data_IF_882670307450
#
_entry.id   IF_882670307450
#
_cell.length_a   1.000
_cell.length_b   1.000
_cell.length_c   1.000
_cell.angle_alpha   90.00
_cell.angle_beta   90.00
_cell.angle_gamma   90.00
#
_symmetry.space_group_name_H-M   'P 1'
#
loop_
_entity.id
_entity.type
_entity.pdbx_description
1 polymer ?
#
# COMPACT_ATOMS: atom_id res chain seq x y z
N UNK A 1 -3.18 -8.10 -32.94
CA UNK A 1 -3.76 -8.21 -31.68
C UNK A 1 -5.15 -8.38 -31.06
N UNK A 2 -5.53 -9.58 -31.06
CA UNK A 2 -6.89 -10.30 -30.51
C UNK A 2 -7.55 -9.86 -29.72
N UNK A 3 -9.02 -10.05 -29.89
CA UNK A 3 -9.92 -9.42 -28.55
C UNK A 3 -9.77 -10.52 -27.89
N UNK A 4 -9.68 -9.69 -26.19
CA UNK A 4 -9.36 -10.57 -24.95
C UNK A 4 -10.77 -10.68 -24.29
N UNK A 5 -11.94 -11.46 -24.99
CA UNK A 5 -13.70 -12.00 -24.87
C UNK A 5 -13.19 -13.57 -24.14
N UNK A 6 -14.04 -13.51 -23.02
CA UNK A 6 -14.89 -14.74 -22.52
C UNK A 6 -14.38 -16.15 -23.42
N UNK A 7 -13.99 -16.60 -23.30
CA UNK A 7 -13.65 -18.04 -23.96
C UNK A 7 -12.25 -17.59 -25.22
N UNK A 8 -11.86 -16.33 -25.62
CA UNK A 8 -10.28 -16.16 -25.94
C UNK A 8 -9.56 -15.46 -24.94
N UNK A 9 -9.56 -15.87 -24.23
CA UNK A 9 -8.39 -14.98 -23.35
C UNK A 9 -6.68 -14.95 -23.24
N UNK A 10 -6.35 -15.23 -24.50
CA UNK A 10 -5.15 -15.02 -25.36
C UNK A 10 -3.89 -16.02 -24.67
N UNK A 11 -4.47 -16.80 -23.50
CA UNK A 11 -3.03 -17.45 -22.32
C UNK A 11 -2.98 -18.80 -23.15
N UNK A 12 -1.88 -19.19 -22.94
CA UNK A 12 -1.29 -20.72 -23.29
C UNK A 12 -2.53 -21.56 -23.24
N UNK A 13 -2.68 -22.37 -23.83
CA UNK A 13 -3.38 -24.27 -23.53
C UNK A 13 -3.35 -24.35 -22.32
N UNK A 14 -4.11 -24.66 -21.27
CA UNK A 14 -4.18 -25.26 -20.43
C UNK A 14 -5.13 -26.58 -20.36
N UNK A 15 -4.66 -27.81 -20.42
CA UNK A 15 -4.92 -29.23 -20.17
C UNK A 15 -4.81 -29.63 -19.03
N UNK A 16 -5.67 -30.39 -18.44
CA UNK A 16 -5.52 -31.32 -16.90
C UNK A 16 -5.24 -30.47 -16.02
N UNK A 17 -5.63 -29.73 -15.90
CA UNK A 17 -6.24 -28.68 -14.35
C UNK A 17 -7.36 -29.35 -14.12
N UNK A 18 -7.77 -29.34 -12.61
CA UNK A 18 -9.05 -29.58 -11.95
C UNK A 18 -9.23 -28.75 -10.77
N UNK A 19 -10.05 -27.88 -10.80
CA UNK A 19 -10.59 -26.68 -9.93
C UNK A 19 -11.39 -27.14 -8.86
N UNK A 20 -11.71 -27.47 -7.26
CA UNK A 20 -12.62 -27.31 -7.12
C UNK A 20 -13.10 -26.31 -5.67
N UNK A 21 -14.43 -26.36 -5.41
CA UNK A 21 -15.01 -24.82 -5.03
C UNK A 21 -15.80 -25.00 -3.89
N UNK A 22 -15.83 -24.93 -3.26
CA UNK A 22 -16.85 -24.72 -2.81
C UNK A 22 -18.55 -23.95 -2.34
N UNK A 23 -19.47 -23.92 -2.13
CA UNK A 23 -20.76 -22.71 -2.11
C UNK A 23 -20.05 -21.89 -1.82
N UNK A 24 -19.97 -20.05 -1.19
CA UNK A 24 -19.91 -19.16 -0.66
C UNK A 24 -21.48 -19.15 0.81
N UNK A 25 -22.26 -19.58 0.16
CA UNK A 25 -23.22 -20.21 1.03
C UNK A 25 -23.05 -21.41 2.26
N UNK A 26 -22.19 -22.17 1.97
CA UNK A 26 -22.01 -23.07 2.72
C UNK A 26 -20.16 -22.95 3.59
N UNK A 27 -19.96 -21.35 3.15
CA UNK A 27 -18.71 -21.69 3.94
C UNK A 27 -18.70 -20.08 5.01
N UNK A 28 -17.81 -20.61 6.39
CA UNK A 28 -18.21 -19.26 6.98
C UNK A 28 -16.94 -18.48 6.51
N UNK A 29 -17.66 -17.33 6.27
CA UNK A 29 -16.99 -16.11 5.31
C UNK A 29 -15.39 -15.39 6.35
N UNK A 30 -15.88 -15.41 7.63
CA UNK A 30 -14.79 -14.88 8.43
C UNK A 30 -13.81 -15.77 9.41
N UNK A 31 -13.93 -17.20 9.03
CA UNK A 31 -13.71 -18.43 9.64
C UNK A 31 -11.81 -17.98 9.45
N UNK A 32 -11.13 -17.75 10.56
CA UNK A 32 -9.47 -17.95 10.99
C UNK A 32 -9.32 -16.32 10.62
N UNK A 33 -10.22 -15.37 10.55
CA UNK A 33 -9.46 -14.11 10.35
C UNK A 33 -8.66 -13.72 11.66
N UNK A 34 -8.93 -14.07 12.88
CA UNK A 34 -8.39 -13.52 13.79
C UNK A 34 -7.11 -14.72 14.48
N UNK A 35 -7.17 -16.02 13.88
CA UNK A 35 -6.51 -17.23 14.33
C UNK A 35 -4.91 -16.95 13.22
N UNK A 36 -5.34 -16.89 12.22
CA UNK A 36 -4.40 -16.86 11.40
C UNK A 36 -4.64 -16.05 10.30
N UNK A 37 -5.40 -15.21 9.68
CA UNK A 37 -5.82 -13.69 9.28
C UNK A 37 -4.41 -12.60 9.82
N UNK A 38 -4.86 -12.43 10.71
CA UNK A 38 -3.82 -11.64 11.97
C UNK A 38 -2.18 -11.69 11.95
N UNK A 39 -1.92 -12.60 11.90
CA UNK A 39 -0.29 -12.85 11.73
C UNK A 39 -0.36 -12.94 10.34
N UNK A 40 -0.90 -13.56 9.51
CA UNK A 40 -0.55 -13.42 8.30
C UNK A 40 -0.30 -11.52 7.88
N UNK A 41 -1.38 -10.83 8.65
CA UNK A 41 -1.03 -9.65 8.20
C UNK A 41 0.30 -9.03 8.06
N UNK A 42 0.62 -9.40 9.46
CA UNK A 42 1.59 -9.04 10.59
C UNK A 42 2.96 -9.22 9.29
N UNK A 43 3.13 -10.75 9.31
CA UNK A 43 4.13 -11.62 8.45
C UNK A 43 4.11 -10.59 6.79
N UNK A 44 3.35 -10.23 5.98
CA UNK A 44 3.07 -9.51 5.15
C UNK A 44 3.84 -8.02 4.98
N UNK A 45 2.89 -7.28 6.16
CA UNK A 45 3.32 -5.80 6.26
C UNK A 45 5.02 -6.04 6.36
N UNK A 46 5.59 -6.74 7.50
CA UNK A 46 6.93 -6.75 7.96
C UNK A 46 8.18 -6.92 6.38
N UNK A 47 7.41 -7.44 5.69
CA UNK A 47 8.22 -8.00 4.25
C UNK A 47 8.62 -6.45 3.36
N UNK A 48 7.28 -5.46 3.60
CA UNK A 48 7.63 -4.50 2.70
C UNK A 48 8.03 -2.97 4.01
N UNK A 49 7.74 -3.07 5.14
CA UNK A 49 7.82 -2.18 5.81
C UNK A 49 8.96 -1.54 5.70
N UNK A 50 10.77 -2.16 5.22
CA UNK A 50 12.08 -1.31 5.22
C UNK A 50 12.19 -0.78 3.83
N UNK A 51 11.07 -1.12 2.55
CA UNK A 51 10.70 -0.39 1.47
C UNK A 51 10.05 1.24 1.72
N UNK A 52 9.02 0.44 2.35
CA UNK A 52 8.20 1.93 2.25
C UNK A 52 8.21 2.60 3.73
N UNK A 53 8.98 2.34 4.50
CA UNK A 53 9.51 3.27 5.96
C UNK A 53 10.49 4.15 5.96
N UNK A 54 11.51 3.80 5.26
CA UNK A 54 12.71 4.85 5.17
C UNK A 54 12.06 6.32 4.33
N UNK A 55 11.78 6.12 3.25
CA UNK A 55 10.86 7.37 2.01
C UNK A 55 9.73 7.86 2.99
N UNK A 56 9.28 7.16 3.97
CA UNK A 56 8.47 7.84 4.16
C UNK A 56 8.59 9.11 5.38
N UNK A 57 9.48 7.99 6.59
CA UNK A 57 9.92 8.89 7.50
C UNK A 57 10.81 10.08 6.93
N UNK A 58 11.81 9.88 6.00
CA UNK A 58 12.49 11.22 5.13
C UNK A 58 11.42 12.32 5.05
N UNK A 59 10.71 11.58 4.05
CA UNK A 59 9.69 12.85 3.76
C UNK A 59 8.62 13.63 4.98
N UNK A 60 8.46 12.97 5.58
CA UNK A 60 7.91 13.47 7.19
C UNK A 60 9.19 14.49 7.91
N UNK A 61 10.36 14.12 7.63
CA UNK A 61 11.54 14.66 8.31
C UNK A 61 11.50 16.45 7.62
N UNK A 62 11.51 16.67 6.05
CA UNK A 62 11.63 17.45 5.17
C UNK A 62 10.56 18.22 4.99
N UNK A 63 8.84 17.57 5.22
CA UNK A 63 8.19 18.13 5.47
C UNK A 63 8.21 19.31 7.12
N UNK A 64 8.30 18.64 8.07
CA UNK A 64 8.25 19.10 9.54
C UNK A 64 9.21 20.32 9.55
N UNK A 65 10.35 20.26 8.74
CA UNK A 65 11.33 21.19 8.47
C UNK A 65 10.58 22.33 7.35
N UNK A 66 10.27 21.73 6.13
CA UNK A 66 9.74 23.02 5.38
C UNK A 66 8.78 23.86 6.12
N UNK A 67 8.15 23.05 6.51
CA UNK A 67 6.67 23.80 7.42
C UNK A 67 7.04 24.96 8.48
N UNK A 68 7.88 24.42 9.52
CA UNK A 68 8.30 25.50 10.50
C UNK A 68 9.31 26.76 10.24
N UNK A 69 10.40 25.98 8.78
CA UNK A 69 10.83 27.01 7.62
C UNK A 69 9.64 27.84 7.57
N UNK A 70 8.84 27.88 6.85
CA UNK A 70 7.49 28.74 6.12
C UNK A 70 7.40 29.45 7.32
N UNK A 71 6.77 28.92 8.54
CA UNK A 71 6.17 29.41 8.99
C UNK A 71 6.90 30.76 9.94
N UNK A 72 8.27 30.34 10.26
CA UNK A 72 9.29 31.55 10.70
C UNK A 72 9.99 32.55 9.55
N UNK A 73 9.54 32.45 8.52
CA UNK A 73 9.68 33.52 7.41
C UNK A 73 8.43 34.33 6.83
N UNK A 74 7.44 34.01 7.35
CA UNK A 74 6.15 34.46 7.63
C UNK A 74 6.13 35.01 8.80
N UNK A 75 6.89 35.15 9.79
CA UNK A 75 6.69 35.59 10.79
C UNK A 75 7.64 37.39 10.95
N UNK A 76 6.95 38.29 11.84
CA UNK A 76 7.68 39.51 11.74
C UNK A 76 9.49 39.45 12.29
N UNK A 77 9.72 38.34 12.94
CA UNK A 77 10.81 38.56 13.09
C UNK A 77 11.72 37.60 11.81
N UNK A 78 11.20 37.09 10.66
CA UNK A 78 11.78 36.15 9.64
C UNK A 78 11.22 37.57 8.64
N UNK A 79 10.40 38.32 8.51
CA UNK A 79 10.93 38.99 7.52
C UNK A 79 11.92 40.48 7.59
N UNK A 80 11.91 40.44 9.08
CA UNK A 80 13.25 41.29 9.25
C UNK A 80 14.50 40.81 8.98
N UNK A 81 14.88 39.55 9.09
CA UNK A 81 16.03 38.96 8.54
C UNK A 81 16.08 38.88 6.90
N UNK A 82 15.03 38.63 6.26
CA UNK A 82 14.91 39.02 5.16
C UNK A 82 14.93 40.06 4.47
N UNK A 83 15.01 41.40 4.70
CA UNK A 83 14.91 42.59 4.11
C UNK A 83 16.66 43.04 4.15
N UNK A 84 17.55 42.12 5.51
CA UNK A 84 18.96 42.94 5.41
C UNK A 84 19.67 42.31 4.61
#
# INVERSE_FOLDING_TARGET
MGDHSFGNLGGPKQRGIVSYRLSSYEQRVFAGVFKKGFYNVIRRFSANVLYIGPPMIASYMVYSWAKKRNTYLNSKAGHHELSG
#
